data_IF_820317963770
#
_entry.id   IF_820317963770
#
_cell.length_a   1.000
_cell.length_b   1.000
_cell.length_c   1.000
_cell.angle_alpha   90.00
_cell.angle_beta   90.00
_cell.angle_gamma   90.00
#
_symmetry.space_group_name_H-M   'P 1'
#
loop_
_entity.id
_entity.type
_entity.pdbx_description
1 polymer ?
#
# COMPACT_ATOMS: atom_id res chain seq x y z
N UNK A 1 55.23 -52.79 29.78
CA UNK A 1 55.17 -51.76 29.21
C UNK A 1 54.45 -50.86 29.07
N UNK A 2 54.33 -49.68 29.57
CA UNK A 2 56.00 -48.59 30.36
C UNK A 2 55.65 -47.39 29.32
N UNK A 3 55.14 -46.47 30.18
CA UNK A 3 55.74 -45.10 30.06
C UNK A 3 56.20 -44.78 28.43
N UNK A 4 55.22 -43.45 28.02
CA UNK A 4 55.81 -42.00 27.67
C UNK A 4 56.20 -42.00 26.15
N UNK A 5 57.09 -41.49 25.62
CA UNK A 5 57.02 -39.96 25.71
C UNK A 5 57.07 -39.38 24.13
N UNK A 6 56.60 -38.05 23.95
CA UNK A 6 56.87 -36.37 24.24
C UNK A 6 56.18 -35.89 23.74
N UNK A 7 56.04 -34.18 24.62
CA UNK A 7 55.40 -33.23 23.14
C UNK A 7 55.83 -32.35 22.17
N UNK A 8 55.61 -31.98 21.38
CA UNK A 8 56.00 -30.58 20.60
C UNK A 8 54.60 -31.09 19.36
N UNK A 9 54.06 -29.68 18.69
CA UNK A 9 54.93 -28.42 18.70
C UNK A 9 53.63 -27.54 18.76
N UNK A 10 53.71 -26.32 18.67
CA UNK A 10 52.96 -25.21 18.80
C UNK A 10 52.51 -24.77 17.50
N UNK A 11 51.06 -24.75 17.24
CA UNK A 11 50.58 -23.62 16.12
C UNK A 11 49.68 -22.14 16.86
N UNK A 12 49.60 -21.19 16.02
CA UNK A 12 48.89 -20.15 16.85
C UNK A 12 48.01 -19.22 15.94
N UNK A 13 47.15 -18.20 16.51
CA UNK A 13 45.83 -17.91 15.80
C UNK A 13 44.54 -18.96 16.13
N UNK A 14 43.63 -18.24 16.04
CA UNK A 14 43.32 -17.01 16.05
C UNK A 14 42.19 -16.49 17.14
N UNK A 15 41.66 -15.22 16.50
CA UNK A 15 40.30 -14.76 17.94
C UNK A 15 39.11 -15.53 17.69
N UNK A 16 38.88 -16.11 18.87
CA UNK A 16 37.34 -16.36 18.74
C UNK A 16 36.66 -15.85 19.48
N UNK A 17 36.26 -14.26 19.56
CA UNK A 17 35.17 -13.77 20.27
C UNK A 17 33.81 -14.24 20.12
N UNK A 18 33.31 -14.68 21.15
CA UNK A 18 32.02 -15.46 21.09
C UNK A 18 31.27 -14.34 21.31
N UNK A 19 30.32 -13.69 19.86
CA UNK A 19 29.66 -12.74 20.00
C UNK A 19 28.14 -12.83 20.58
N UNK A 20 27.52 -12.09 21.66
CA UNK A 20 26.47 -12.69 22.46
C UNK A 20 25.65 -12.08 21.40
N UNK A 21 24.91 -13.44 20.78
CA UNK A 21 23.67 -12.82 19.40
C UNK A 21 22.59 -13.14 20.58
N UNK A 22 22.03 -11.50 21.17
CA UNK A 22 20.92 -11.40 21.39
C UNK A 22 19.97 -11.67 20.09
N UNK A 23 19.41 -12.60 20.29
CA UNK A 23 18.25 -13.15 19.17
C UNK A 23 17.41 -12.61 19.79
N UNK A 24 16.84 -11.05 19.73
CA UNK A 24 15.56 -10.33 19.23
C UNK A 24 14.74 -10.77 19.09
N UNK A 25 13.95 -11.54 18.83
CA UNK A 25 12.58 -12.45 18.05
C UNK A 25 12.48 -11.55 17.09
N UNK A 26 11.85 -11.58 15.45
CA UNK A 26 11.54 -11.02 14.45
C UNK A 26 9.96 -9.98 15.23
N UNK A 27 9.99 -8.75 15.44
CA UNK A 27 8.69 -8.18 16.14
C UNK A 27 7.64 -9.18 14.87
N UNK A 28 6.50 -9.72 16.13
CA UNK A 28 5.39 -9.84 15.03
C UNK A 28 4.89 -8.86 14.09
N UNK A 29 4.65 -9.16 12.95
CA UNK A 29 4.07 -8.01 11.72
C UNK A 29 2.56 -7.56 12.08
N UNK A 30 2.59 -6.97 13.27
CA UNK A 30 0.86 -6.02 13.47
C UNK A 30 1.31 -5.26 12.46
N UNK A 31 -0.06 -5.38 11.18
CA UNK A 31 0.07 -4.56 10.23
C UNK A 31 -1.11 -3.16 10.38
N UNK A 32 -0.42 -1.65 10.39
CA UNK A 32 -1.13 -1.00 10.96
C UNK A 32 -2.54 -0.67 10.89
N UNK A 33 -3.29 -0.68 12.19
CA UNK A 33 -4.48 -0.24 12.06
C UNK A 33 -4.75 1.08 11.25
N UNK A 34 -6.23 0.47 10.02
CA UNK A 34 -6.05 1.70 8.95
C UNK A 34 -6.99 2.53 10.32
N UNK A 35 -6.02 3.84 10.12
CA UNK A 35 -6.45 5.09 10.93
C UNK A 35 -7.54 5.84 10.05
N UNK A 36 -8.97 5.94 10.55
CA UNK A 36 -9.42 6.97 10.03
C UNK A 36 -9.09 8.53 10.39
N UNK A 37 -8.26 9.08 9.42
CA UNK A 37 -7.47 10.33 9.87
C UNK A 37 -8.36 11.24 9.40
N UNK A 38 -8.00 12.50 10.13
CA UNK A 38 -9.36 13.97 9.18
C UNK A 38 -9.09 13.70 7.70
N UNK A 39 -7.92 13.68 7.37
CA UNK A 39 -7.91 13.84 5.53
C UNK A 39 -8.42 12.72 4.87
N UNK A 40 -8.31 11.59 5.45
CA UNK A 40 -9.38 10.09 5.24
C UNK A 40 -10.40 10.59 5.02
N UNK A 41 -11.16 11.32 6.06
CA UNK A 41 -12.31 11.90 6.46
C UNK A 41 -12.73 13.13 5.62
N UNK A 42 -12.04 13.83 5.11
CA UNK A 42 -11.71 14.71 4.04
C UNK A 42 -12.55 14.63 3.00
N UNK A 43 -11.62 13.43 2.73
CA UNK A 43 -11.44 13.18 0.92
C UNK A 43 -12.68 11.93 1.14
N UNK A 44 -12.90 11.22 1.80
CA UNK A 44 -14.12 10.42 2.12
C UNK A 44 -15.65 11.30 1.55
N UNK A 45 -15.57 12.93 2.15
CA UNK A 45 -16.87 13.47 2.38
C UNK A 45 -16.86 14.51 0.96
N UNK A 46 -16.22 14.02 0.30
CA UNK A 46 -16.13 15.19 -0.81
C UNK A 46 -17.24 14.43 -1.81
N UNK A 47 -17.68 15.65 -2.44
CA UNK A 47 -19.22 15.72 -3.85
C UNK A 47 -18.15 16.77 -4.66
N UNK A 48 -17.95 15.71 -6.05
CA UNK A 48 -17.39 16.29 -6.90
C UNK A 48 -18.41 16.71 -8.03
N UNK A 49 -18.17 17.11 -8.85
CA UNK A 49 -18.90 18.26 -9.72
C UNK A 49 -19.56 17.13 -11.04
N UNK A 50 -18.76 15.83 -11.16
CA UNK A 50 -19.52 14.67 -12.26
C UNK A 50 -20.75 14.30 -11.41
N UNK A 51 -20.54 14.42 -9.91
CA UNK A 51 -22.52 14.01 -9.09
C UNK A 51 -22.55 14.77 -7.86
N UNK A 52 -23.25 15.69 -7.53
CA UNK A 52 -23.34 16.30 -6.91
C UNK A 52 -24.41 16.15 -5.68
N UNK A 53 -24.89 14.58 -5.68
CA UNK A 53 -25.71 14.15 -5.41
C UNK A 53 -24.84 13.58 -3.79
N UNK A 54 -23.79 12.24 -4.35
CA UNK A 54 -23.34 11.34 -3.62
C UNK A 54 -21.84 11.48 -3.22
N UNK A 55 -21.33 11.37 -1.88
CA UNK A 55 -19.86 11.50 -1.33
C UNK A 55 -19.34 10.38 -2.13
N UNK A 56 -18.05 11.04 -2.35
CA UNK A 56 -17.20 10.00 -2.93
C UNK A 56 -16.97 8.22 -2.05
N UNK A 57 -17.19 8.52 -0.89
CA UNK A 57 -17.04 7.04 -0.14
C UNK A 57 -18.58 6.41 -0.36
N UNK A 58 -19.45 6.94 -0.92
CA UNK A 58 -20.91 6.14 -1.23
C UNK A 58 -20.80 5.47 -2.84
N UNK A 59 -19.51 6.52 -3.19
CA UNK A 59 -19.45 5.94 -4.81
C UNK A 59 -18.62 4.81 -4.96
N UNK A 60 -17.57 5.11 -3.76
CA UNK A 60 -16.46 3.75 -4.23
C UNK A 60 -17.37 2.32 -2.93
N UNK A 61 -18.33 2.65 -2.30
CA UNK A 61 -18.70 1.45 -1.70
C UNK A 61 -20.05 0.82 -2.64
N UNK A 62 -20.27 1.67 -3.51
CA UNK A 62 -21.15 1.48 -4.72
C UNK A 62 -20.63 0.63 -5.69
N UNK A 63 -19.39 1.13 -6.26
CA UNK A 63 -18.57 0.52 -7.06
C UNK A 63 -18.54 -0.88 -7.59
N UNK A 64 -19.19 -1.59 -8.16
CA UNK A 64 -19.18 -3.16 -7.92
C UNK A 64 -18.00 -3.66 -8.57
N UNK A 65 -17.00 -3.29 -9.66
CA UNK A 65 -15.40 -3.63 -9.93
C UNK A 65 -14.39 -3.59 -9.03
N UNK A 66 -14.99 -3.37 -7.58
CA UNK A 66 -14.20 -3.40 -5.80
C UNK A 66 -14.54 -4.33 -5.44
N UNK A 67 -13.31 -5.70 -5.44
CA UNK A 67 -13.79 -7.00 -4.50
C UNK A 67 -14.11 -6.12 -3.05
N UNK A 68 -15.56 -5.92 -2.36
CA UNK A 68 -15.97 -5.28 -1.31
C UNK A 68 -15.03 -5.57 0.47
N UNK A 69 -14.33 -6.83 0.26
CA UNK A 69 -13.50 -7.19 1.32
C UNK A 69 -12.17 -6.39 1.11
N UNK A 70 -11.69 -5.66 0.08
CA UNK A 70 -10.42 -5.54 0.07
C UNK A 70 -10.75 -3.97 -0.11
N UNK A 71 -11.42 -3.07 0.07
CA UNK A 71 -11.20 -1.85 -0.07
C UNK A 71 -11.05 -1.05 0.75
N UNK A 72 -10.09 -0.54 0.68
CA UNK A 72 -9.02 0.58 2.25
C UNK A 72 -9.24 1.51 2.23
N UNK A 73 -8.97 2.53 2.68
CA UNK A 73 -9.00 4.09 2.56
C UNK A 73 -7.57 4.20 3.55
N UNK A 74 -6.45 4.79 2.90
CA UNK A 74 -5.04 5.16 3.85
C UNK A 74 -4.75 6.31 3.51
N UNK A 75 -3.87 7.02 5.07
CA UNK A 75 -3.28 8.63 4.68
C UNK A 75 -2.08 7.82 4.28
N UNK A 76 -0.92 7.46 3.42
CA UNK A 76 0.17 7.12 3.28
C UNK A 76 1.41 7.73 3.79
N UNK A 77 0.72 9.51 3.53
CA UNK A 77 1.91 10.48 4.18
C UNK A 77 0.88 11.73 4.15
N UNK A 78 1.26 12.54 5.48
CA UNK A 78 0.57 13.39 5.43
C UNK A 78 -0.15 14.11 4.27
N UNK A 79 -1.14 14.39 4.11
CA UNK A 79 -2.06 15.05 3.41
C UNK A 79 -1.93 14.19 1.59
N UNK A 80 -1.56 12.49 2.10
CA UNK A 80 -1.53 11.71 1.02
C UNK A 80 -2.84 10.88 1.20
N UNK A 81 -3.83 10.92 0.62
CA UNK A 81 -4.91 9.94 0.98
C UNK A 81 -4.86 8.96 -0.41
N UNK A 82 -4.89 7.78 -0.12
CA UNK A 82 -5.59 6.53 -0.96
C UNK A 82 -6.54 5.53 -0.54
N UNK A 83 -7.62 5.42 -1.98
CA UNK A 83 -8.23 4.60 -1.56
C UNK A 83 -7.86 3.03 -2.69
N UNK A 84 -7.81 1.81 -2.63
CA UNK A 84 -7.35 0.75 -3.09
C UNK A 84 -8.27 -0.58 -3.18
N UNK A 85 -8.78 -1.54 -4.07
CA UNK A 85 -9.03 -2.97 -3.75
C UNK A 85 -8.43 -3.11 -4.73
N UNK A 86 -9.41 -4.44 -4.79
CA UNK A 86 -8.55 -5.93 -5.92
C UNK A 86 -9.88 -5.70 -6.41
N UNK A 87 -9.45 -6.04 -7.97
CA UNK A 87 -10.51 -5.98 -9.32
C UNK A 87 -10.75 -7.86 -9.03
N UNK A 88 -9.57 -8.82 -9.32
CA UNK A 88 -9.66 -9.80 -9.45
C UNK A 88 -8.27 -10.47 -8.31
N UNK A 89 -7.27 -11.37 -7.89
CA UNK A 89 -7.06 -12.24 -7.05
C UNK A 89 -5.13 -11.65 -7.64
N UNK A 90 -5.39 -10.88 -8.56
CA UNK A 90 -3.87 -10.74 -9.18
C UNK A 90 -3.74 -9.18 -9.39
N UNK A 91 -5.35 -8.36 -9.80
CA UNK A 91 -4.85 -6.99 -9.98
C UNK A 91 -5.48 -6.33 -8.96
N UNK A 92 -4.90 -5.23 -8.57
CA UNK A 92 -4.88 -4.15 -7.82
C UNK A 92 -5.11 -2.46 -8.39
N UNK A 93 -6.22 -2.01 -8.22
CA UNK A 93 -6.89 -0.91 -8.73
C UNK A 93 -6.64 0.21 -7.15
N UNK A 94 -6.27 1.35 -7.28
CA UNK A 94 -6.01 2.59 -6.55
C UNK A 94 -5.86 3.96 -6.79
N UNK A 95 -6.62 4.89 -5.97
CA UNK A 95 -6.75 6.10 -6.26
C UNK A 95 -6.73 7.07 -5.49
N UNK A 96 -5.51 8.23 -5.62
CA UNK A 96 -4.71 8.77 -5.31
C UNK A 96 -5.14 10.33 -4.89
N UNK A 97 -5.71 10.67 -4.18
CA UNK A 97 -6.04 11.90 -3.53
C UNK A 97 -4.61 12.86 -2.56
N UNK A 98 -4.66 14.06 -2.91
CA UNK A 98 -3.97 15.22 -1.86
C UNK A 98 -4.68 16.13 -1.12
N UNK A 99 -4.14 16.51 0.05
CA UNK A 99 -5.10 17.44 0.85
C UNK A 99 -3.77 18.90 0.72
N UNK A 100 -4.32 19.72 0.72
CA UNK A 100 -3.36 20.78 0.61
C UNK A 100 -3.33 21.29 2.44
N UNK A 101 -2.95 22.43 2.53
CA UNK A 101 -2.36 22.73 4.04
C UNK A 101 -3.94 24.08 4.23
N UNK A 102 -3.99 24.18 3.18
CA UNK A 102 -5.71 24.87 3.54
C UNK A 102 -6.83 24.00 3.37
N UNK A 103 -6.62 22.32 3.27
CA UNK A 103 -7.73 21.61 3.39
C UNK A 103 -8.62 21.50 2.69
N UNK A 104 -7.98 22.43 0.65
CA UNK A 104 -8.63 21.95 -0.42
C UNK A 104 -8.27 20.20 -0.66
N UNK A 105 -9.02 19.84 -1.34
CA UNK A 105 -8.84 18.12 -1.68
C UNK A 105 -9.00 18.15 -3.33
N UNK A 106 -7.53 17.30 -3.74
CA UNK A 106 -7.40 17.23 -5.52
C UNK A 106 -7.49 16.12 -5.48
N UNK A 107 -7.52 15.50 -6.43
CA UNK A 107 -7.47 14.42 -7.17
C UNK A 107 -6.04 14.46 -8.45
N UNK A 108 -4.98 13.53 -8.09
CA UNK A 108 -3.85 13.10 -8.29
C UNK A 108 -3.57 12.00 -9.25
N UNK A 109 -3.89 11.06 -8.98
CA UNK A 109 -3.47 10.02 -10.25
C UNK A 109 -4.29 8.73 -9.79
N UNK A 110 -4.74 7.26 -11.34
CA UNK A 110 -5.27 6.23 -10.76
C UNK A 110 -3.72 5.48 -10.92
N UNK A 111 -4.01 4.17 -10.43
CA UNK A 111 -2.82 3.31 -10.62
C UNK A 111 -3.77 1.73 -11.06
N UNK A 112 -3.40 1.16 -11.91
CA UNK A 112 -4.03 -0.03 -11.91
C UNK A 112 -2.40 -1.07 -12.17
N UNK A 113 -2.66 -2.18 -11.41
CA UNK A 113 -1.16 -3.05 -10.82
C UNK A 113 -1.73 -4.61 -11.05
N UNK A 114 -1.51 -5.62 -12.51
CA UNK A 114 -1.90 -6.86 -12.74
C UNK A 114 -0.72 -7.39 -12.51
N UNK A 115 -0.84 -8.61 -11.75
CA UNK A 115 -0.14 -9.35 -11.89
C UNK A 115 -0.14 -10.60 -13.01
N UNK A 116 -1.98 -10.63 -13.55
CA UNK A 116 -1.92 -11.70 -14.35
C UNK A 116 -1.65 -11.28 -16.23
N UNK A 117 -1.46 -9.72 -16.10
CA UNK A 117 -1.24 -9.35 -17.91
C UNK A 117 0.05 -8.06 -17.29
N UNK A 118 1.07 -8.90 -18.42
CA UNK A 118 2.31 -7.89 -18.14
C UNK A 118 2.26 -6.48 -18.70
N UNK A 119 1.29 -5.99 -19.89
CA UNK A 119 1.18 -5.16 -20.64
C UNK A 119 0.69 -4.26 -19.13
N UNK A 120 -0.15 -4.43 -18.30
CA UNK A 120 -0.86 -3.86 -17.00
C UNK A 120 -0.15 -3.94 -16.06
N UNK A 121 1.42 -4.67 -15.57
CA UNK A 121 2.32 -4.87 -14.46
C UNK A 121 2.62 -3.37 -13.20
N UNK A 122 2.39 -2.03 -14.10
CA UNK A 122 2.43 -0.86 -13.26
C UNK A 122 1.74 0.24 -14.26
N UNK A 123 0.22 0.81 -14.55
CA UNK A 123 0.21 1.85 -15.55
C UNK A 123 -0.42 2.49 -14.40
N UNK A 124 -0.35 3.85 -14.46
CA UNK A 124 -0.49 4.92 -13.69
C UNK A 124 -0.95 6.24 -14.92
N UNK A 125 -2.02 6.43 -14.88
CA UNK A 125 -3.09 7.74 -15.43
C UNK A 125 -2.97 9.02 -14.35
N UNK A 126 -2.81 10.10 -15.23
CA UNK A 126 -2.85 11.43 -14.77
C UNK A 126 -3.65 12.20 -15.63
N UNK A 127 -4.68 13.32 -15.17
CA UNK A 127 -5.54 14.62 -15.50
C UNK A 127 -6.49 13.51 -16.34
N UNK A 128 -6.66 14.23 -17.51
CA UNK A 128 -8.00 13.39 -17.78
C UNK A 128 -8.62 11.97 -18.03
N UNK A 129 -7.49 11.25 -18.19
CA UNK A 129 -7.47 9.81 -18.43
C UNK A 129 -7.70 9.14 -16.52
N UNK A 130 -6.87 9.80 -16.07
CA UNK A 130 -7.39 9.27 -14.37
C UNK A 130 -8.89 10.20 -14.11
N UNK A 131 -9.30 11.12 -14.51
CA UNK A 131 -10.25 11.94 -14.17
C UNK A 131 -11.52 11.09 -14.66
N UNK A 132 -11.66 10.34 -15.82
CA UNK A 132 -12.57 9.71 -16.27
C UNK A 132 -12.71 7.97 -15.57
N UNK A 133 -10.86 7.55 -15.34
CA UNK A 133 -11.49 6.51 -14.18
C UNK A 133 -11.93 6.42 -12.68
N UNK A 134 -12.02 7.95 -12.77
CA UNK A 134 -12.14 8.29 -11.20
C UNK A 134 -14.18 8.44 -11.29
N UNK A 135 -14.42 8.71 -12.61
CA UNK A 135 -15.78 8.90 -12.86
C UNK A 135 -16.64 7.57 -13.72
N UNK A 136 -15.84 6.35 -14.12
CA UNK A 136 -16.02 5.10 -13.99
C UNK A 136 -16.32 5.17 -12.51
N UNK A 137 -16.34 5.45 -11.68
CA UNK A 137 -16.56 4.77 -10.40
C UNK A 137 -17.82 5.00 -9.97
N UNK A 138 -18.42 6.41 -10.38
CA UNK A 138 -19.81 7.03 -10.13
C UNK A 138 -20.82 6.06 -10.84
N UNK A 139 -20.26 6.09 -12.91
CA UNK A 139 -21.29 5.48 -13.35
C UNK A 139 -20.77 3.90 -13.68
N UNK A 140 -20.52 3.03 -12.43
CA UNK A 140 -19.93 1.60 -12.39
C UNK A 140 -19.33 1.09 -13.90
N UNK A 141 -18.79 1.57 -14.23
CA UNK A 141 -18.04 1.29 -15.64
C UNK A 141 -16.54 0.73 -15.23
N UNK A 142 -15.83 0.40 -16.31
CA UNK A 142 -14.01 -0.05 -16.50
C UNK A 142 -13.92 1.22 -16.21
N UNK A 143 -12.58 1.41 -15.50
CA UNK A 143 -11.56 3.08 -15.40
C UNK A 143 -10.50 2.47 -16.85
N UNK A 144 -10.86 1.69 -17.65
CA UNK A 144 -9.85 1.86 -19.00
C UNK A 144 -10.81 0.52 -19.48
#
# INVERSE_FOLDING_TARGET
MTHAMRLKALFAGGLAALVAGCATQPAEFVPPVPVETPDVALVKSQILSYDTSIPLSTAFEQYGLCNPKTRTWEEMEPGRVMFSCYFDDGSLMQWEFRVSPEKTVTYAQFHYTSQNDADFAAQSLRGPDAEDALKAVYTNQPPF
#
